data_IF_754727155347
#
_entry.id   IF_754727155347
#
_cell.length_a   1.000
_cell.length_b   1.000
_cell.length_c   1.000
_cell.angle_alpha   90.00
_cell.angle_beta   90.00
_cell.angle_gamma   90.00
#
_symmetry.space_group_name_H-M   'P 1'
#
loop_
_entity.id
_entity.type
_entity.pdbx_description
1 polymer ?
#
# COMPACT_ATOMS: atom_id res chain seq x y z
N UNK A 1 -28.06 -18.07 10.73
CA UNK A 1 -28.40 -17.05 9.83
C UNK A 1 -27.66 -15.17 10.48
N UNK A 2 -26.18 -14.57 9.91
CA UNK A 2 -25.64 -13.60 10.23
C UNK A 2 -26.30 -12.58 11.05
N UNK A 3 -25.75 -11.11 11.55
CA UNK A 3 -26.67 -10.14 11.49
C UNK A 3 -26.48 -9.16 10.35
N UNK A 4 -27.51 -8.55 10.24
CA UNK A 4 -27.79 -7.80 8.95
C UNK A 4 -26.35 -7.08 8.32
N UNK A 5 -25.46 -6.40 9.36
CA UNK A 5 -24.70 -5.93 9.20
C UNK A 5 -23.22 -6.68 8.33
N UNK A 6 -22.89 -7.85 8.97
CA UNK A 6 -22.50 -9.20 8.29
C UNK A 6 -22.67 -9.63 7.15
N UNK A 7 -24.43 -9.33 6.89
CA UNK A 7 -24.78 -9.87 5.30
C UNK A 7 -23.97 -8.81 4.27
N UNK A 8 -24.35 -7.01 4.49
CA UNK A 8 -23.87 -5.84 4.10
C UNK A 8 -22.10 -5.95 3.88
N UNK A 9 -21.40 -6.61 4.82
CA UNK A 9 -19.82 -6.88 4.85
C UNK A 9 -19.35 -7.71 3.67
N UNK A 10 -20.34 -9.07 3.73
CA UNK A 10 -20.09 -9.92 2.70
C UNK A 10 -20.08 -9.49 1.79
N UNK A 11 -21.04 -8.93 1.12
CA UNK A 11 -21.32 -8.16 -0.23
C UNK A 11 -20.19 -7.21 -0.67
N UNK A 12 -20.38 -6.36 0.47
CA UNK A 12 -19.27 -5.06 0.14
C UNK A 12 -17.89 -6.18 -0.36
N UNK A 13 -17.02 -7.33 0.79
CA UNK A 13 -15.62 -7.66 0.15
C UNK A 13 -16.10 -8.47 -0.95
N UNK A 14 -17.51 -9.36 -1.87
CA UNK A 14 -17.75 -9.64 -2.65
C UNK A 14 -17.53 -8.44 -3.87
N UNK A 15 -17.80 -7.34 -3.83
CA UNK A 15 -17.43 -5.99 -4.57
C UNK A 15 -16.03 -5.70 -4.99
N UNK A 16 -15.32 -5.81 -3.59
CA UNK A 16 -14.06 -5.72 -3.34
C UNK A 16 -13.28 -6.35 -4.60
N UNK A 17 -13.64 -8.02 -4.14
CA UNK A 17 -13.11 -8.79 -5.35
C UNK A 17 -13.42 -8.66 -6.58
N UNK A 18 -15.21 -8.60 -6.90
CA UNK A 18 -15.03 -8.30 -8.33
C UNK A 18 -14.36 -7.14 -9.00
N UNK A 19 -14.54 -5.73 -8.28
CA UNK A 19 -14.17 -4.92 -8.24
C UNK A 19 -12.62 -5.30 -8.43
N UNK A 20 -11.49 -6.05 -7.78
CA UNK A 20 -10.33 -5.91 -8.37
C UNK A 20 -10.03 -6.71 -9.90
N UNK A 21 -10.96 -7.57 -10.24
CA UNK A 21 -10.86 -8.14 -11.78
C UNK A 21 -12.07 -7.42 -12.98
N UNK A 22 -12.54 -6.49 -12.62
CA UNK A 22 -14.11 -5.93 -13.72
C UNK A 22 -13.11 -4.75 -13.48
N UNK A 23 -13.15 -3.88 -12.69
CA UNK A 23 -12.38 -2.06 -12.69
C UNK A 23 -11.26 -2.12 -13.21
N UNK A 24 -11.68 -2.38 -14.81
CA UNK A 24 -9.61 -2.48 -15.63
C UNK A 24 -9.66 -0.69 -15.76
N UNK A 25 -9.70 0.26 -15.27
CA UNK A 25 -9.78 1.35 -15.25
C UNK A 25 -8.07 1.61 -14.97
N UNK A 26 -7.06 1.96 -15.30
CA UNK A 26 -6.08 2.76 -14.87
C UNK A 26 -6.16 3.61 -13.71
N UNK A 27 -6.16 3.56 -12.17
CA UNK A 27 -5.71 4.45 -11.78
C UNK A 27 -4.86 5.70 -11.81
N UNK A 28 -3.58 5.09 -12.10
CA UNK A 28 -2.13 6.03 -11.93
C UNK A 28 -1.30 5.23 -12.82
N UNK A 29 -0.52 5.49 -13.66
CA UNK A 29 0.58 5.26 -14.47
C UNK A 29 1.47 4.17 -13.76
N UNK A 30 1.95 4.06 -12.52
CA UNK A 30 2.50 3.24 -11.62
C UNK A 30 1.61 2.07 -11.03
N UNK A 31 0.58 2.23 -11.31
CA UNK A 31 -0.25 0.87 -11.33
C UNK A 31 1.06 -0.31 -12.03
N UNK A 32 0.83 -0.25 -13.67
CA UNK A 32 1.83 -1.03 -14.36
C UNK A 32 3.65 -0.41 -14.28
N UNK A 33 3.71 0.76 -14.29
CA UNK A 33 5.03 1.09 -14.64
C UNK A 33 6.15 0.86 -13.29
N UNK A 34 5.80 1.25 -12.10
CA UNK A 34 6.43 0.55 -10.79
C UNK A 34 6.22 -1.14 -10.06
N UNK A 35 5.71 -2.06 -10.74
CA UNK A 35 5.41 -3.16 -10.66
C UNK A 35 5.15 -4.11 -11.83
N UNK A 36 4.06 -3.95 -12.69
CA UNK A 36 3.63 -5.16 -13.45
C UNK A 36 4.71 -5.32 -14.77
N UNK A 37 5.02 -4.69 -15.20
CA UNK A 37 5.81 -4.73 -16.57
C UNK A 37 6.96 -4.57 -16.12
N UNK A 38 7.63 -3.73 -15.41
CA UNK A 38 9.03 -4.16 -15.04
C UNK A 38 9.41 -6.01 -14.16
N UNK A 39 8.50 -6.62 -13.94
CA UNK A 39 8.54 -8.11 -13.25
C UNK A 39 8.17 -8.70 -14.68
N UNK A 40 7.43 -8.39 -15.48
CA UNK A 40 6.49 -9.15 -16.98
C UNK A 40 8.34 -9.14 -17.95
N UNK A 41 9.12 -8.00 -17.52
CA UNK A 41 10.45 -8.48 -18.51
C UNK A 41 11.11 -9.25 -17.90
N UNK A 42 11.29 -10.43 -16.91
CA UNK A 42 11.93 -11.44 -16.72
C UNK A 42 11.06 -12.48 -16.89
N UNK A 43 9.94 -12.66 -17.53
CA UNK A 43 9.17 -13.88 -17.97
C UNK A 43 8.02 -13.91 -19.07
N UNK A 44 8.27 -12.99 -19.44
CA UNK A 44 7.80 -13.08 -21.28
C UNK A 44 8.56 -13.51 -22.22
N UNK A 45 8.18 -14.13 -23.15
CA UNK A 45 9.72 -14.14 -24.05
C UNK A 45 9.83 -13.09 -25.04
N UNK A 46 10.97 -12.82 -25.18
CA UNK A 46 11.63 -12.12 -26.17
C UNK A 46 11.48 -11.47 -27.82
N UNK A 47 10.80 -13.10 -27.76
CA UNK A 47 10.19 -12.77 -29.69
C UNK A 47 8.95 -12.39 -29.39
N UNK A 48 8.18 -12.48 -28.16
CA UNK A 48 6.77 -12.21 -28.27
C UNK A 48 6.34 -10.52 -28.64
N UNK A 49 5.02 -10.38 -28.91
CA UNK A 49 4.43 -9.16 -29.57
C UNK A 49 4.64 -8.50 -28.23
N UNK A 50 3.81 -9.27 -26.76
CA UNK A 50 3.85 -8.30 -25.59
C UNK A 50 5.17 -7.84 -25.04
N UNK A 51 6.13 -8.51 -25.30
CA UNK A 51 7.57 -7.95 -24.98
C UNK A 51 8.14 -6.62 -25.44
N UNK A 52 7.48 -6.25 -26.38
CA UNK A 52 8.01 -5.03 -27.70
C UNK A 52 7.13 -4.05 -26.68
N UNK A 53 6.17 -4.05 -26.45
CA UNK A 53 4.91 -3.08 -25.39
C UNK A 53 5.59 -2.89 -24.19
N UNK A 54 6.26 -3.84 -23.44
CA UNK A 54 6.95 -3.69 -21.86
C UNK A 54 7.62 -2.57 -21.88
N UNK A 55 7.08 -1.47 -21.00
CA UNK A 55 8.39 -0.29 -20.25
C UNK A 55 8.90 -0.90 -19.51
N UNK A 56 10.15 -0.72 -19.25
CA UNK A 56 10.69 -0.53 -17.87
C UNK A 56 11.47 1.34 -17.74
N UNK A 57 10.43 1.98 -16.77
CA UNK A 57 10.97 3.75 -16.59
C UNK A 57 12.58 3.32 -15.83
N UNK A 58 13.54 4.70 -16.00
CA UNK A 58 14.41 5.11 -15.61
C UNK A 58 14.59 4.87 -14.45
N UNK A 59 13.76 4.44 -13.58
CA UNK A 59 14.09 4.94 -11.94
C UNK A 59 14.11 3.21 -11.77
N UNK A 60 14.21 2.21 -12.60
CA UNK A 60 14.68 0.94 -12.57
C UNK A 60 15.72 0.40 -13.42
N UNK A 61 16.39 1.72 -14.11
CA UNK A 61 17.54 1.27 -15.00
C UNK A 61 18.99 1.56 -14.75
N UNK A 62 19.87 1.09 -14.78
CA UNK A 62 21.14 1.52 -14.64
C UNK A 62 21.80 2.61 -15.27
N UNK A 63 22.71 3.48 -14.51
CA UNK A 63 23.21 3.03 -13.11
C UNK A 63 23.41 3.47 -11.76
N UNK A 64 22.09 4.38 -11.58
CA UNK A 64 21.32 4.64 -10.59
C UNK A 64 20.04 4.01 -10.16
N UNK A 65 19.99 3.48 -9.98
CA UNK A 65 18.28 2.88 -10.04
C UNK A 65 17.79 3.58 -8.88
N UNK A 66 16.55 4.60 -8.27
CA UNK A 66 16.13 4.93 -7.74
C UNK A 66 14.65 4.70 -7.20
N UNK A 67 14.15 3.31 -7.57
CA UNK A 67 13.12 2.57 -6.61
C UNK A 67 13.72 1.13 -6.64
N UNK A 68 12.78 1.12 -5.53
CA UNK A 68 13.40 -0.72 -5.07
C UNK A 68 12.46 -1.74 -5.52
N UNK A 69 12.96 -2.83 -6.28
CA UNK A 69 12.63 -3.97 -6.74
C UNK A 69 11.71 -4.82 -5.60
N UNK A 70 12.26 -4.99 -4.45
CA UNK A 70 11.70 -5.56 -3.49
C UNK A 70 9.99 -5.72 -3.82
N UNK A 71 8.88 -4.24 -3.56
CA UNK A 71 7.85 -4.74 -3.60
C UNK A 71 7.34 -5.55 -5.23
N UNK A 72 7.65 -4.75 -6.09
CA UNK A 72 7.22 -5.13 -7.53
C UNK A 72 7.29 -7.04 -7.65
N UNK A 73 8.72 -7.18 -7.30
CA UNK A 73 9.00 -8.63 -7.35
C UNK A 73 8.15 -9.33 -6.12
N UNK A 74 7.66 -9.14 -5.37
CA UNK A 74 7.11 -9.77 -4.39
C UNK A 74 5.03 -9.86 -4.77
N UNK A 75 4.97 -8.60 -5.47
CA UNK A 75 3.82 -8.66 -5.67
C UNK A 75 3.16 -9.30 -7.45
N UNK A 76 4.32 -8.56 -8.31
CA UNK A 76 4.02 -9.24 -9.46
C UNK A 76 5.16 -10.98 -10.15
N UNK A 77 6.42 -10.27 -9.46
CA UNK A 77 7.32 -10.89 -9.80
C UNK A 77 7.25 -12.68 -9.00
N UNK A 78 6.80 -12.87 -8.13
CA UNK A 78 6.14 -14.23 -7.31
C UNK A 78 5.07 -14.73 -8.09
N UNK A 79 3.84 -14.56 -8.26
CA UNK A 79 3.16 -14.72 -8.87
C UNK A 79 3.49 -15.38 -10.50
N UNK A 80 4.48 -14.54 -10.96
CA UNK A 80 4.61 -14.42 -12.79
C UNK A 80 5.44 -15.78 -12.70
N UNK A 81 6.35 -15.73 -11.35
CA UNK A 81 7.20 -17.14 -11.46
C UNK A 81 6.50 -18.03 -11.18
N UNK A 82 5.43 -18.43 -10.22
CA UNK A 82 4.45 -19.34 -10.04
C UNK A 82 4.45 -20.30 -11.42
N UNK A 83 3.50 -19.13 -12.25
CA UNK A 83 2.93 -18.88 -13.49
C UNK A 83 3.89 -19.93 -14.69
N UNK A 84 5.07 -19.26 -14.78
CA UNK A 84 6.22 -20.03 -15.32
C UNK A 84 6.37 -21.46 -15.00
N UNK A 85 6.14 -21.72 -13.68
CA UNK A 85 6.95 -23.40 -13.15
C UNK A 85 5.59 -24.03 -13.19
N UNK A 86 4.25 -23.62 -13.24
CA UNK A 86 2.87 -24.52 -14.00
C UNK A 86 2.51 -24.34 -15.04
N UNK A 87 3.40 -23.72 -16.04
CA UNK A 87 3.47 -23.85 -17.48
C UNK A 87 2.41 -22.74 -18.08
N UNK A 88 1.87 -21.88 -17.58
CA UNK A 88 1.15 -21.17 -17.88
C UNK A 88 1.43 -19.87 -17.99
N UNK A 89 1.24 -19.50 -19.66
CA UNK A 89 1.83 -18.17 -20.50
C UNK A 89 1.19 -17.16 -19.85
N UNK A 90 2.10 -16.06 -19.37
CA UNK A 90 1.85 -14.54 -19.42
C UNK A 90 1.33 -13.91 -20.08
N UNK A 91 -0.13 -13.99 -20.29
CA UNK A 91 -0.77 -12.60 -20.93
C UNK A 91 -1.32 -11.29 -20.18
N UNK A 92 -1.25 -10.31 -21.14
CA UNK A 92 -1.41 -9.21 -20.55
C UNK A 92 -3.14 -8.61 -19.48
N UNK A 93 -3.76 -9.75 -19.78
CA UNK A 93 -4.89 -10.24 -18.61
C UNK A 93 -4.65 -10.71 -17.39
N UNK A 94 -3.56 -11.63 -17.17
CA UNK A 94 -2.63 -11.92 -16.40
C UNK A 94 -1.98 -10.81 -15.65
N UNK A 95 -1.21 -10.27 -16.24
CA UNK A 95 -0.28 -9.19 -15.32
C UNK A 95 -1.03 -8.07 -15.01
N UNK A 96 -2.59 -7.79 -15.49
CA UNK A 96 -3.42 -7.23 -14.24
C UNK A 96 -4.00 -7.55 -13.44
N UNK A 97 -4.64 -8.60 -13.72
CA UNK A 97 -5.44 -8.85 -12.52
C UNK A 97 -5.07 -9.92 -11.32
N UNK A 98 -3.55 -10.58 -11.74
CA UNK A 98 -2.84 -11.19 -10.89
C UNK A 98 -2.59 -10.71 -9.61
N UNK A 99 -1.63 -9.53 -9.73
CA UNK A 99 -1.33 -8.65 -8.62
C UNK A 99 -2.24 -8.20 -8.22
N UNK A 100 -3.36 -7.42 -8.87
CA UNK A 100 -4.84 -7.18 -8.16
C UNK A 100 -5.92 -7.90 -7.25
N UNK A 101 -5.61 -8.90 -7.69
CA UNK A 101 -5.99 -10.18 -6.99
C UNK A 101 -5.64 -10.73 -5.46
N UNK A 102 -3.95 -10.89 -5.60
CA UNK A 102 -3.43 -10.84 -4.56
C UNK A 102 -3.17 -10.01 -3.82
N UNK A 103 -3.34 -8.42 -4.04
CA UNK A 103 -3.59 -7.64 -2.96
C UNK A 103 -4.70 -7.55 -2.82
N UNK A 104 -6.23 -7.76 -3.27
CA UNK A 104 -7.38 -7.90 -2.84
C UNK A 104 -7.49 -9.14 -1.67
N UNK A 105 -6.83 -9.98 -2.50
CA UNK A 105 -6.59 -11.12 -1.44
C UNK A 105 -6.55 -10.52 0.32
N UNK A 106 -4.84 -9.73 -0.02
CA UNK A 106 -4.03 -9.64 1.03
C UNK A 106 -4.92 -8.70 1.68
N UNK A 107 -5.53 -8.01 1.64
CA UNK A 107 -6.42 -6.89 2.26
C UNK A 107 -7.22 -7.29 3.00
N UNK A 108 -8.14 -8.43 2.81
CA UNK A 108 -8.73 -9.05 3.89
C UNK A 108 -7.70 -9.80 5.40
N UNK A 109 -6.60 -9.79 5.55
CA UNK A 109 -5.90 -9.61 6.62
C UNK A 109 -6.01 -8.38 6.94
N UNK A 110 -6.34 -7.42 6.77
CA UNK A 110 -6.70 -5.92 7.31
C UNK A 110 -8.25 -5.95 7.78
N UNK A 111 -9.06 -6.54 7.58
CA UNK A 111 -10.18 -6.85 7.99
C UNK A 111 -10.16 -7.65 9.23
N UNK A 112 -9.24 -8.94 9.37
CA UNK A 112 -9.13 -9.69 10.14
C UNK A 112 -8.73 -8.86 11.34
N UNK A 113 -7.33 -8.20 11.22
CA UNK A 113 -6.53 -7.32 12.00
C UNK A 113 -7.43 -6.08 12.88
N UNK A 114 -8.15 -5.39 12.11
CA UNK A 114 -9.08 -4.55 12.78
C UNK A 114 -10.03 -4.69 13.69
N UNK A 115 -10.79 -6.00 13.15
CA UNK A 115 -11.87 -7.08 13.75
C UNK A 115 -10.97 -7.77 15.22
N UNK A 116 -10.38 -8.24 14.79
CA UNK A 116 -9.60 -8.79 15.87
C UNK A 116 -8.76 -7.77 17.32
N UNK A 117 -7.94 -6.93 16.82
CA UNK A 117 -7.90 -5.76 17.57
C UNK A 117 -8.93 -5.00 18.03
N UNK A 118 -10.24 -4.32 17.69
CA UNK A 118 -11.22 -3.99 17.92
C UNK A 118 -11.78 -5.00 19.40
N UNK A 119 -11.77 -6.10 19.08
CA UNK A 119 -12.53 -7.08 19.84
C UNK A 119 -11.50 -7.47 21.05
N UNK A 120 -10.08 -7.34 21.10
CA UNK A 120 -9.39 -7.60 22.11
C UNK A 120 -9.51 -6.25 23.23
N UNK A 121 -9.24 -4.74 22.03
CA UNK A 121 -9.37 -3.57 23.19
C UNK A 121 -10.80 -2.99 23.85
N UNK A 122 -11.74 -3.82 23.33
CA UNK A 122 -13.29 -3.63 23.97
C UNK A 122 -13.39 -5.00 24.78
N UNK A 123 -12.75 -5.76 25.08
CA UNK A 123 -12.92 -7.17 26.01
C UNK A 123 -13.57 -6.67 27.27
N UNK A 124 -13.67 -5.51 27.89
CA UNK A 124 -13.97 -5.55 29.12
C UNK A 124 -15.23 -4.74 29.10
N UNK A 125 -15.86 -4.82 27.76
CA UNK A 125 -17.34 -4.18 27.61
C UNK A 125 -18.43 -5.24 27.36
N UNK A 126 -19.47 -4.81 27.60
CA UNK A 126 -20.33 -5.96 27.13
C UNK A 126 -20.37 -7.16 25.86
N UNK A 127 -20.64 -7.96 25.47
CA UNK A 127 -20.72 -8.57 24.39
C UNK A 127 -21.29 -8.33 23.32
N UNK A 128 -22.38 -7.38 23.68
CA UNK A 128 -23.56 -6.83 22.18
C UNK A 128 -22.35 -5.77 21.84
N UNK A 129 -22.40 -5.07 22.58
CA UNK A 129 -21.70 -2.88 22.76
C UNK A 129 -19.96 -4.24 22.00
N UNK A 130 -19.01 -4.68 22.23
CA UNK A 130 -18.36 -5.44 21.74
C UNK A 130 -17.92 -5.76 19.87
N UNK A 131 -19.57 -6.87 20.07
CA UNK A 131 -19.84 -7.12 18.54
C UNK A 131 -20.24 -6.21 17.89
N UNK A 132 -20.90 -4.93 18.19
CA UNK A 132 -21.60 -3.99 17.43
C UNK A 132 -20.10 -2.94 16.93
N UNK A 133 -19.20 -3.05 17.50
CA UNK A 133 -18.32 -1.77 17.38
C UNK A 133 -17.19 -3.20 16.11
N UNK A 134 -16.96 -4.33 16.32
CA UNK A 134 -16.33 -5.30 15.07
C UNK A 134 -17.25 -4.59 14.30
N UNK A 135 -18.57 -5.34 14.05
CA UNK A 135 -19.14 -5.13 13.25
C UNK A 135 -19.20 -3.56 12.25
N UNK A 136 -19.20 -2.64 13.20
CA UNK A 136 -19.16 -1.24 12.52
C UNK A 136 -17.42 -0.98 12.21
N UNK A 137 -16.46 -1.13 12.77
CA UNK A 137 -15.09 -0.99 12.18
C UNK A 137 -15.22 -1.94 10.65
N UNK A 138 -15.71 -2.93 10.45
CA UNK A 138 -15.37 -3.84 9.14
C UNK A 138 -16.59 -3.09 8.08
N UNK A 139 -17.57 -2.89 8.28
CA UNK A 139 -18.57 -2.26 7.20
C UNK A 139 -17.86 -0.57 6.83
N UNK A 140 -17.16 0.19 7.73
CA UNK A 140 -16.38 1.20 7.42
C UNK A 140 -15.20 1.27 6.44
N UNK A 141 -15.08 0.43 6.57
CA UNK A 141 -12.89 0.02 6.41
C UNK A 141 -14.17 -0.37 5.02
N UNK A 142 -14.58 -1.62 4.62
CA UNK A 142 -15.26 -2.09 3.71
C UNK A 142 -16.17 -1.53 2.62
N UNK A 143 -16.24 -0.05 3.02
CA UNK A 143 -17.51 0.69 2.17
C UNK A 143 -16.78 1.86 2.09
N UNK A 144 -15.54 2.08 2.45
CA UNK A 144 -13.98 3.11 2.08
C UNK A 144 -13.90 2.95 0.61
N UNK A 145 -14.14 3.88 -0.49
CA UNK A 145 -13.51 3.78 -1.71
C UNK A 145 -11.68 3.14 -1.78
N UNK A 146 -11.13 4.19 -0.64
CA UNK A 146 -9.28 3.43 -0.65
C UNK A 146 -9.24 1.87 -1.02
N UNK A 147 -10.22 1.12 -0.40
CA UNK A 147 -10.47 -0.10 0.65
C UNK A 147 -10.80 -1.02 -0.84
N UNK A 148 -11.92 -0.21 -1.57
CA UNK A 148 -12.54 -0.68 -3.17
C UNK A 148 -11.65 -0.43 -4.05
N UNK A 149 -10.98 0.20 -3.67
CA UNK A 149 -10.07 1.24 -5.24
C UNK A 149 -8.44 0.71 -5.03
N UNK A 150 -8.13 1.48 -3.92
CA UNK A 150 -6.81 1.17 -4.09
C UNK A 150 -5.90 -0.05 -3.33
N UNK A 151 -6.64 -0.49 -2.19
CA UNK A 151 -6.12 -1.97 -1.73
C UNK A 151 -6.32 -2.65 -2.32
N UNK A 152 -6.67 -2.42 -3.55
CA UNK A 152 -6.45 -3.93 -4.96
C UNK A 152 -5.76 -3.72 -5.88
N UNK A 153 -5.12 -2.47 -5.89
CA UNK A 153 -3.84 -1.72 -7.33
C UNK A 153 -2.41 -2.03 -6.65
N UNK A 154 -1.50 -2.70 -7.33
CA UNK A 154 -0.07 -2.67 -7.12
C UNK A 154 0.42 -1.49 -7.08
N UNK A 155 0.15 -0.61 -5.44
CA UNK A 155 1.07 0.49 -4.97
C UNK A 155 1.68 -0.34 -3.83
N UNK A 156 3.34 0.44 -3.63
CA UNK A 156 3.53 -0.41 -2.36
C UNK A 156 3.27 0.23 -1.01
N UNK A 157 2.09 1.75 -1.84
CA UNK A 157 1.81 2.42 -0.27
C UNK A 157 0.52 0.64 0.23
N UNK A 158 0.02 0.38 -0.57
CA UNK A 158 -1.15 -0.91 -0.31
C UNK A 158 -0.39 -1.51 0.57
N UNK A 159 0.62 -2.00 0.32
CA UNK A 159 1.49 -3.12 0.99
C UNK A 159 2.05 -2.51 2.59
N UNK A 160 2.47 -1.28 2.21
CA UNK A 160 2.83 -0.41 3.94
C UNK A 160 1.12 -0.69 5.15
N UNK A 161 0.52 -0.14 4.19
CA UNK A 161 -0.54 -0.24 4.91
C UNK A 161 -0.93 -1.68 5.45
N UNK A 162 -0.88 -2.66 4.85
CA UNK A 162 -0.87 -4.14 5.13
C UNK A 162 0.35 -4.03 6.15
N UNK A 163 1.56 -3.89 5.90
CA UNK A 163 2.68 -3.72 7.11
C UNK A 163 2.25 -3.39 8.03
N UNK A 164 1.66 -2.11 7.95
CA UNK A 164 0.81 -1.21 9.63
C UNK A 164 -0.17 -1.92 10.29
N UNK A 165 -1.34 -2.56 9.49
CA UNK A 165 -1.57 -3.08 10.05
C UNK A 165 -1.24 -4.05 11.07
N UNK A 166 -0.54 -5.11 10.03
CA UNK A 166 0.33 -6.18 10.87
C UNK A 166 1.15 -5.96 12.49
N UNK A 167 1.41 -4.62 12.10
CA UNK A 167 2.04 -3.71 13.47
C UNK A 167 0.93 -3.44 14.39
N UNK A 168 0.25 -3.25 13.95
CA UNK A 168 -1.05 -2.87 14.90
C UNK A 168 -1.77 -4.08 15.36
N UNK A 169 -1.71 -5.36 14.86
CA UNK A 169 -1.74 -6.37 15.21
C UNK A 169 -0.96 -7.06 16.51
N UNK A 170 0.57 -6.87 15.95
CA UNK A 170 1.62 -7.43 16.88
C UNK A 170 1.39 -6.73 18.31
N UNK A 171 1.37 -5.17 18.43
CA UNK A 171 1.03 -4.20 19.45
C UNK A 171 0.25 -4.33 20.19
N UNK A 172 -0.82 -4.56 20.22
CA UNK A 172 -2.24 -4.59 20.42
C UNK A 172 -2.24 -6.47 20.62
N UNK A 173 -1.92 -7.49 20.36
CA UNK A 173 -2.88 -8.82 20.38
C UNK A 173 -1.57 -9.54 21.10
N UNK A 174 -0.39 -8.97 21.24
CA UNK A 174 0.76 -9.66 21.39
C UNK A 174 1.37 -9.37 22.91
N UNK A 175 0.48 -8.48 23.41
CA UNK A 175 0.80 -7.02 24.66
C UNK A 175 1.79 -8.45 25.85
N UNK A 176 2.48 -8.24 26.16
CA UNK A 176 3.42 -8.89 26.91
C UNK A 176 2.58 -8.18 28.58
N UNK A 177 1.99 -9.60 29.49
CA UNK A 177 1.19 -8.88 30.57
C UNK A 177 2.65 -8.19 31.52
N UNK A 178 2.92 -6.66 31.50
CA UNK A 178 3.49 -6.25 32.30
C UNK A 178 2.99 -5.81 33.73
N UNK A 179 3.15 -6.47 34.43
CA UNK A 179 2.45 -6.45 35.73
C UNK A 179 1.81 -4.82 36.28
N UNK A 180 0.56 -4.94 36.89
CA UNK A 180 -0.59 -3.78 37.19
C UNK A 180 0.57 -3.16 38.14
N UNK A 181 1.50 -2.25 38.10
CA UNK A 181 1.93 -0.99 39.72
C UNK A 181 2.16 0.44 39.27
N UNK A 182 1.69 1.43 39.49
CA UNK A 182 1.57 2.76 39.01
C UNK A 182 2.69 3.10 38.31
N UNK A 183 2.44 3.85 37.69
CA UNK A 183 3.85 3.95 37.00
C UNK A 183 4.48 5.62 37.34
N UNK A 184 5.80 5.47 38.05
CA UNK A 184 7.04 6.33 38.01
C UNK A 184 6.86 7.15 36.55
N UNK A 185 7.61 8.36 36.44
CA UNK A 185 7.85 9.29 34.91
C UNK A 185 8.99 8.37 34.63
N UNK A 186 10.44 7.57 35.24
CA UNK A 186 11.50 7.21 34.72
C UNK A 186 10.82 5.99 33.93
N UNK A 187 9.65 4.91 34.48
CA UNK A 187 9.07 3.75 34.06
C UNK A 187 8.31 4.06 32.57
N UNK A 188 8.06 5.23 32.33
CA UNK A 188 7.03 6.15 31.16
C UNK A 188 8.77 6.27 29.76
N UNK A 189 9.51 6.44 30.83
CA UNK A 189 10.90 7.09 29.64
C UNK A 189 11.54 5.84 29.16
N UNK A 190 11.67 5.04 30.43
CA UNK A 190 12.64 3.71 29.72
C UNK A 190 11.75 2.93 28.62
N UNK A 191 9.86 2.62 29.00
CA UNK A 191 9.30 1.90 27.72
C UNK A 191 9.60 2.90 26.82
N UNK A 192 9.42 4.04 26.62
CA UNK A 192 9.63 5.29 25.34
C UNK A 192 10.75 4.44 24.91
N UNK A 193 12.09 4.48 25.52
CA UNK A 193 13.45 4.33 25.24
C UNK A 193 13.47 2.77 24.42
N UNK A 194 12.71 1.99 24.91
CA UNK A 194 13.11 0.73 24.45
C UNK A 194 12.22 0.56 23.36
N UNK A 195 10.83 1.00 23.28
CA UNK A 195 10.04 1.16 21.87
C UNK A 195 11.14 2.19 20.77
N UNK A 196 11.51 3.01 20.77
CA UNK A 196 12.01 3.62 20.00
C UNK A 196 13.46 2.80 19.59
N UNK A 197 14.42 2.33 20.39
CA UNK A 197 15.46 1.51 20.33
C UNK A 197 14.83 0.16 19.10
N UNK A 198 13.81 -0.26 19.90
CA UNK A 198 13.05 -1.53 19.11
C UNK A 198 12.99 -1.12 17.29
N UNK A 199 12.06 0.14 17.24
CA UNK A 199 11.73 0.54 15.95
C UNK A 199 13.29 0.95 15.28
N UNK A 200 14.38 1.51 15.41
CA UNK A 200 16.03 2.10 15.33
C UNK A 200 16.35 0.19 14.21
N UNK A 201 16.56 -0.65 15.45
CA UNK A 201 16.64 -2.24 14.92
C UNK A 201 15.44 -2.77 13.98
N UNK A 202 14.38 -2.54 14.03
CA UNK A 202 13.71 -2.80 12.89
C UNK A 202 13.78 -1.89 11.90
N UNK A 203 13.93 -0.72 11.75
CA UNK A 203 14.12 -0.26 10.78
C UNK A 203 16.06 -0.25 9.78
N UNK A 204 16.78 -0.74 11.03
CA UNK A 204 17.98 -1.06 9.81
C UNK A 204 18.14 -2.08 9.55
N UNK A 205 17.57 -3.46 10.48
CA UNK A 205 16.92 -4.86 9.58
C UNK A 205 16.48 -4.55 8.24
N UNK A 206 15.13 -4.06 8.00
CA UNK A 206 14.35 -3.74 6.70
C UNK A 206 15.17 -2.81 5.92
N UNK A 207 16.01 -2.31 6.43
CA UNK A 207 16.87 -0.95 5.28
C UNK A 207 18.06 -2.11 4.60
N UNK A 208 18.57 -2.90 5.73
CA UNK A 208 19.46 -4.12 5.38
C UNK A 208 19.11 -4.69 4.00
N UNK A 209 17.74 -5.22 4.36
CA UNK A 209 17.06 -6.23 3.32
C UNK A 209 16.93 -5.50 2.15
N UNK A 210 16.30 -4.47 1.76
CA UNK A 210 15.78 -3.90 1.08
C UNK A 210 17.34 -3.57 0.14
N UNK A 211 18.39 -3.07 0.66
CA UNK A 211 19.78 -2.74 -0.14
C UNK A 211 19.93 -4.57 -0.60
N UNK A 212 20.64 -5.24 0.05
CA UNK A 212 20.61 -6.51 -0.47
C UNK A 212 20.08 -6.98 -1.57
N UNK A 213 18.49 -6.93 -0.86
CA UNK A 213 17.28 -6.98 -2.78
C UNK A 213 17.44 -6.59 -3.29
N UNK A 214 18.05 -5.04 -3.13
CA UNK A 214 17.85 -4.21 -4.61
C UNK A 214 19.26 -4.32 -5.69
N UNK A 215 20.51 -4.08 -4.75
CA UNK A 215 21.59 -5.14 -4.68
C UNK A 215 22.04 -6.55 -5.80
N UNK A 216 21.43 -7.41 -5.38
CA UNK A 216 21.18 -8.46 -5.75
C UNK A 216 20.46 -8.43 -7.06
N UNK A 217 19.61 -7.73 -7.21
CA UNK A 217 18.79 -7.37 -8.69
C UNK A 217 19.95 -6.61 -9.55
N UNK A 218 19.61 -5.40 -9.90
CA UNK A 218 20.59 -4.15 -10.12
C UNK A 218 22.11 -4.48 -10.14
N UNK A 219 22.77 -5.22 -9.36
CA UNK A 219 23.72 -5.67 -9.91
C UNK A 219 24.55 -7.09 -9.07
N UNK A 220 23.72 -8.36 -9.93
CA UNK A 220 24.32 -9.31 -9.57
C UNK A 220 25.60 -10.23 -8.98
N UNK A 221 26.17 -9.47 -10.08
CA UNK A 221 28.02 -10.00 -10.14
C UNK A 221 28.82 -9.51 -8.80
N UNK A 222 27.67 -8.67 -7.97
CA UNK A 222 28.71 -8.36 -6.15
C UNK A 222 28.69 -9.29 -5.23
N UNK A 223 27.12 -10.34 -6.07
CA UNK A 223 27.45 -11.39 -5.48
C UNK A 223 27.71 -13.05 -6.13
N UNK A 224 28.22 -12.28 -7.10
CA UNK A 224 28.82 -13.68 -7.55
C UNK A 224 30.44 -14.04 -7.33
N UNK A 225 30.50 -15.58 -7.03
CA UNK A 225 32.09 -15.99 -7.06
C UNK A 225 32.09 -15.68 -5.35
N UNK A 226 33.78 -16.03 -5.36
CA UNK A 226 33.72 -16.64 -3.69
C UNK A 226 34.00 -15.33 -2.84
N UNK A 227 33.45 -15.57 -1.45
CA UNK A 227 33.69 -14.53 -0.30
C UNK A 227 34.93 -14.16 0.12
N UNK A 228 35.40 -13.10 -0.68
CA UNK A 228 36.74 -13.05 -0.11
C UNK A 228 36.64 -11.30 0.44
N UNK A 229 37.92 -10.78 1.14
CA UNK A 229 38.11 -9.36 1.10
C UNK A 229 37.51 -8.12 -0.28
N UNK A 230 37.77 -8.48 -1.50
CA UNK A 230 36.96 -8.19 -2.51
C UNK A 230 35.29 -7.72 -2.59
N UNK A 231 34.89 -8.60 -2.07
CA UNK A 231 33.12 -8.43 -1.74
C UNK A 231 32.89 -7.59 -1.02
N UNK A 232 33.57 -6.93 0.15
CA UNK A 232 32.79 -6.19 0.71
C UNK A 232 32.93 -4.61 -0.29
N UNK A 233 34.61 -4.40 -0.66
CA UNK A 233 34.77 -3.60 -1.29
C UNK A 233 33.76 -3.66 -3.12
N UNK A 234 33.71 -4.23 -3.47
CA UNK A 234 32.16 -4.82 -4.31
C UNK A 234 31.31 -4.01 -3.75
N UNK A 235 30.81 -4.50 -2.85
CA UNK A 235 29.45 -4.30 -1.86
C UNK A 235 29.66 -2.83 -1.41
N UNK A 236 30.50 -1.94 -1.06
CA UNK A 236 30.68 -0.89 -1.32
C UNK A 236 30.45 -0.03 -2.29
N UNK A 237 30.96 -0.34 -3.51
CA UNK A 237 31.01 0.49 -4.44
C UNK A 237 29.21 0.05 -5.44
N UNK A 238 28.39 -0.80 -5.39
CA UNK A 238 27.84 -1.07 -6.45
C UNK A 238 26.24 -1.17 -4.91
N UNK A 239 26.19 -1.02 -3.83
CA UNK A 239 24.91 -0.84 -3.13
C UNK A 239 24.07 -0.24 -3.88
N UNK A 240 22.96 -0.39 -3.19
CA UNK A 240 21.60 0.36 -4.07
C UNK A 240 21.05 0.61 -3.16
N UNK A 241 21.10 2.04 -2.81
CA UNK A 241 20.45 2.91 -1.40
C UNK A 241 18.90 3.53 -2.76
N UNK A 242 18.35 2.78 -2.76
CA UNK A 242 17.05 3.33 -3.89
C UNK A 242 16.56 4.65 -3.25
N UNK A 243 16.39 4.58 -2.05
CA UNK A 243 15.82 6.23 -0.82
C UNK A 243 16.49 7.44 -1.21
N UNK A 244 17.96 7.19 -1.47
CA UNK A 244 19.46 7.77 -1.46
C UNK A 244 19.04 8.36 -2.21
N UNK A 245 19.38 7.12 -3.78
CA UNK A 245 19.48 7.55 -5.27
C UNK A 245 18.38 8.43 -5.58
N UNK A 246 17.04 7.97 -4.97
CA UNK A 246 15.75 9.14 -5.69
C UNK A 246 16.11 10.58 -4.94
N UNK A 247 16.41 10.52 -3.76
CA UNK A 247 16.84 12.33 -3.10
C UNK A 247 17.80 12.41 -4.15
N UNK A 248 19.31 12.07 -4.36
CA UNK A 248 19.88 12.77 -5.35
C UNK A 248 19.69 13.07 -6.42
N UNK A 249 18.64 11.99 -7.18
CA UNK A 249 18.14 12.52 -8.00
C UNK A 249 17.44 13.53 -8.33
N UNK A 250 16.22 13.96 -7.44
CA UNK A 250 15.57 14.90 -7.49
C UNK A 250 15.87 16.33 -6.53
N UNK A 251 17.61 16.60 -6.69
CA UNK A 251 18.23 17.42 -5.88
C UNK A 251 18.59 18.28 -6.95
N UNK A 252 19.03 17.38 -7.94
CA UNK A 252 19.74 17.64 -9.02
C UNK A 252 18.61 18.21 -10.57
N UNK A 253 18.79 19.68 -10.56
CA UNK A 253 17.86 20.46 -11.50
C UNK A 253 17.66 19.83 -13.03
N UNK A 254 18.99 19.94 -13.64
CA UNK A 254 19.23 19.04 -14.61
C UNK A 254 17.94 17.64 -15.31
N UNK A 255 18.42 17.41 -13.96
CA UNK A 255 16.64 16.17 -13.54
C UNK A 255 15.55 16.62 -14.04
N UNK A 256 15.03 17.65 -13.22
CA UNK A 256 13.79 17.89 -13.19
C UNK A 256 13.34 18.87 -14.52
N UNK A 257 14.55 19.45 -15.21
CA UNK A 257 14.36 19.35 -16.64
C UNK A 257 13.97 19.08 -17.76
N UNK A 258 14.35 17.61 -17.46
CA UNK A 258 13.57 16.00 -18.64
C UNK A 258 12.31 16.30 -18.37
N UNK A 259 11.86 16.10 -17.15
CA UNK A 259 9.97 15.95 -16.69
C UNK A 259 9.48 17.57 -16.51
N UNK A 260 10.27 17.85 -16.81
CA UNK A 260 9.37 19.65 -17.25
C UNK A 260 9.67 20.80 -15.52
N UNK A 261 9.99 21.92 -15.79
CA UNK A 261 10.60 22.36 -14.31
C UNK A 261 9.14 23.55 -14.62
N UNK A 262 8.10 22.51 -13.47
CA UNK A 262 6.84 23.77 -13.31
C UNK A 262 7.62 24.09 -12.08
N UNK A 263 7.39 25.89 -11.97
CA UNK A 263 7.85 26.25 -10.62
C UNK A 263 6.66 26.09 -9.35
N UNK A 264 7.01 25.47 -8.27
CA UNK A 264 6.88 24.44 -7.31
C UNK A 264 4.71 24.91 -7.19
N UNK A 265 4.63 26.59 -6.95
CA UNK A 265 3.31 26.74 -7.13
C UNK A 265 2.53 26.39 -8.46
N UNK A 266 2.66 26.29 -8.99
CA UNK A 266 2.42 25.81 -10.49
C UNK A 266 1.77 24.15 -9.97
N UNK A 267 2.73 23.44 -9.73
CA UNK A 267 1.74 22.10 -9.05
C UNK A 267 1.06 22.55 -8.03
N UNK A 268 1.10 23.54 -7.01
CA UNK A 268 0.00 23.41 -6.29
C UNK A 268 -1.05 24.14 -6.78
N UNK A 269 -1.17 25.58 -7.51
CA UNK A 269 -2.59 25.94 -8.34
C UNK A 269 -3.23 25.80 -9.80
N UNK A 270 -2.23 25.11 -10.43
CA UNK A 270 -2.61 24.82 -11.26
C UNK A 270 -2.71 22.95 -12.05
N UNK A 271 -1.58 22.56 -11.84
CA UNK A 271 -1.63 21.03 -12.25
C UNK A 271 -2.40 20.05 -11.05
N UNK A 272 -2.56 20.12 -9.82
CA UNK A 272 -3.16 19.95 -8.70
C UNK A 272 -4.91 19.78 -8.83
N UNK A 273 -5.24 21.46 -8.79
CA UNK A 273 -6.68 21.76 -9.14
C UNK A 273 -7.11 21.07 -10.70
N UNK A 274 -6.54 20.49 -11.53
CA UNK A 274 -6.69 20.13 -12.92
C UNK A 274 -6.63 19.00 -12.72
N UNK A 275 -6.25 18.06 -12.15
CA UNK A 275 -5.53 16.95 -11.88
C UNK A 275 -7.14 16.34 -11.18
N UNK A 276 -7.72 16.94 -9.81
CA UNK A 276 -8.23 17.01 -8.60
C UNK A 276 -9.50 17.44 -8.99
N UNK A 277 -9.32 18.76 -9.44
CA UNK A 277 -10.68 19.56 -9.36
C UNK A 277 -10.66 20.10 -7.91
N UNK A 278 -12.22 20.59 -7.34
CA UNK A 278 -12.05 21.41 -6.20
C UNK A 278 -11.67 20.74 -5.07
N UNK A 279 -11.60 19.08 -4.93
CA UNK A 279 -10.77 18.41 -4.08
C UNK A 279 -9.45 18.52 -3.81
N UNK A 280 -8.67 18.87 -4.64
CA UNK A 280 -7.07 19.19 -4.26
C UNK A 280 -6.70 19.48 -2.97
N UNK A 281 -7.76 20.68 -1.98
CA UNK A 281 -7.52 21.30 -1.11
C UNK A 281 -7.86 20.54 -0.25
N UNK A 282 -8.40 19.42 -0.12
CA UNK A 282 -8.30 18.39 0.73
C UNK A 282 -7.47 17.25 0.56
N UNK A 283 -6.87 17.01 -0.56
CA UNK A 283 -6.27 15.94 -0.85
C UNK A 283 -4.45 16.10 -1.36
N UNK A 284 -3.85 15.96 -0.65
CA UNK A 284 -2.38 15.60 -1.14
C UNK A 284 -2.55 14.01 -1.56
N UNK A 285 -2.20 13.81 -2.55
CA UNK A 285 -2.45 12.41 -2.88
C UNK A 285 -2.99 11.24 -2.71
N UNK A 286 -4.13 10.93 -2.40
CA UNK A 286 -4.72 9.63 -1.78
C UNK A 286 -4.33 8.70 -1.11
N UNK A 287 -3.25 8.24 -2.42
CA UNK A 287 -2.34 6.76 -2.17
C UNK A 287 -1.44 7.02 -0.50
N UNK A 288 -1.10 8.66 -0.60
CA UNK A 288 -0.07 9.14 0.52
C UNK A 288 -0.58 8.77 2.16
N UNK A 289 -2.48 8.59 1.92
CA UNK A 289 -3.06 8.40 3.38
C UNK A 289 -3.44 6.93 3.27
N UNK A 290 -2.99 6.06 2.58
CA UNK A 290 -3.51 4.89 3.02
C UNK A 290 -3.06 3.95 3.73
N UNK A 291 -1.80 4.28 4.73
CA UNK A 291 -1.42 3.69 5.52
C UNK A 291 -2.19 4.77 6.86
N UNK A 292 -2.89 5.42 7.08
CA UNK A 292 -3.51 6.29 7.69
C UNK A 292 -5.04 5.58 7.30
N UNK A 293 -5.44 4.72 6.81
CA UNK A 293 -6.55 3.75 6.89
C UNK A 293 -7.11 3.04 8.26
N UNK A 294 -6.24 2.23 8.87
CA UNK A 294 -5.63 1.65 9.74
C UNK A 294 -5.90 2.11 11.19
N UNK A 295 -5.02 2.93 11.48
CA UNK A 295 -5.32 3.94 12.54
C UNK A 295 -6.52 4.57 12.59
N UNK A 296 -6.83 5.38 11.85
CA UNK A 296 -8.07 6.10 11.71
C UNK A 296 -9.45 5.03 11.68
N UNK A 297 -9.69 4.04 11.41
CA UNK A 297 -10.60 3.29 11.45
C UNK A 297 -10.63 2.47 12.99
N UNK A 298 -9.49 2.54 13.75
CA UNK A 298 -9.34 1.68 14.76
C UNK A 298 -10.00 2.78 15.94
N UNK A 299 -9.13 4.15 15.88
CA UNK A 299 -9.81 5.42 16.40
C UNK A 299 -11.08 5.54 16.52
N UNK A 300 -11.72 5.56 15.05
CA UNK A 300 -13.03 5.46 15.16
C UNK A 300 -13.96 4.55 15.64
N UNK A 301 -13.36 3.43 15.89
CA UNK A 301 -14.19 1.99 16.08
C UNK A 301 -13.99 2.18 17.63
N UNK A 302 -13.07 2.28 18.12
CA UNK A 302 -12.73 2.94 20.12
C UNK A 302 -13.66 4.10 20.70
N UNK A 303 -13.35 5.01 19.71
CA UNK A 303 -14.40 6.28 20.21
C UNK A 303 -15.50 6.29 19.80
N UNK A 304 -16.50 5.40 19.54
CA UNK A 304 -17.95 5.42 18.65
C UNK A 304 -19.29 5.88 19.39
N UNK A 305 -18.76 6.85 20.86
CA UNK A 305 -19.70 7.52 21.57
C UNK A 305 -19.90 9.05 21.47
N UNK A 306 -18.46 9.54 20.68
CA UNK A 306 -17.76 10.94 20.80
C UNK A 306 -17.89 10.91 19.01
N UNK A 307 -19.05 12.73 18.43
CA UNK A 307 -19.16 13.18 17.74
C UNK A 307 -19.24 12.37 16.50
N UNK A 308 -18.18 12.72 15.16
CA UNK A 308 -18.06 12.15 13.41
C UNK A 308 -18.34 10.24 14.03
N UNK A 309 -17.97 9.93 14.40
CA UNK A 309 -18.29 8.57 14.47
C UNK A 309 -20.00 7.94 14.26
N UNK A 310 -20.22 8.08 15.25
CA UNK A 310 -21.87 8.14 15.79
C UNK A 310 -22.33 8.89 14.51
N UNK A 311 -22.13 10.21 13.92
CA UNK A 311 -22.62 10.68 12.58
C UNK A 311 -22.94 10.20 11.63
N UNK A 312 -21.63 9.07 11.41
CA UNK A 312 -20.83 8.68 10.28
C UNK A 312 -21.52 6.84 10.25
N UNK A 313 -22.34 6.66 10.89
CA UNK A 313 -22.92 5.30 11.45
C UNK A 313 -24.04 5.58 11.71
N UNK A 314 -24.91 6.38 12.28
CA UNK A 314 -25.70 6.15 12.86
C UNK A 314 -27.06 7.16 12.56
N UNK A 315 -26.29 8.36 12.07
CA UNK A 315 -27.20 9.17 11.99
C UNK A 315 -27.94 9.30 10.67
N UNK A 316 -29.09 9.57 10.04
CA UNK A 316 -29.73 9.08 8.51
C UNK A 316 -28.62 9.94 7.65
N UNK A 317 -28.16 10.88 7.82
CA UNK A 317 -27.85 12.09 7.16
C UNK A 317 -25.73 11.61 6.85
N UNK A 318 -25.37 11.17 8.01
CA UNK A 318 -24.72 11.24 8.36
C UNK A 318 -24.04 9.93 7.34
N UNK A 319 -24.53 8.43 7.70
CA UNK A 319 -24.62 7.68 6.63
C UNK A 319 -24.75 7.88 5.69
N UNK A 320 -26.01 8.76 4.70
CA UNK A 320 -26.37 9.28 3.06
C UNK A 320 -25.12 9.30 2.89
N UNK A 321 -24.27 10.70 3.74
CA UNK A 321 -23.40 11.20 3.12
C UNK A 321 -21.99 10.76 2.90
N UNK A 322 -22.08 9.31 3.82
CA UNK A 322 -20.84 8.68 3.52
C UNK A 322 -21.11 7.49 2.61
N UNK A 323 -22.17 7.10 2.03
CA UNK A 323 -22.27 6.27 0.96
C UNK A 323 -22.24 7.22 -0.04
N UNK A 324 -23.08 8.15 -0.61
CA UNK A 324 -22.99 9.32 -1.44
C UNK A 324 -21.31 9.52 -1.79
N UNK A 325 -20.85 9.59 -0.73
CA UNK A 325 -19.24 10.57 -1.11
C UNK A 325 -18.27 8.97 -1.37
N UNK A 326 -18.24 7.84 -0.76
CA UNK A 326 -17.59 6.94 -0.94
C UNK A 326 -17.95 6.10 -2.52
N UNK A 327 -19.29 6.25 -2.97
CA UNK A 327 -19.87 5.85 -4.01
C UNK A 327 -19.53 6.97 -4.93
N UNK A 328 -19.37 8.23 -4.79
CA UNK A 328 -18.96 8.83 -5.88
C UNK A 328 -17.72 8.88 -6.20
N UNK A 329 -16.79 9.16 -5.14
CA UNK A 329 -15.21 8.68 -5.41
C UNK A 329 -14.38 7.18 -5.92
N UNK A 330 -15.05 6.35 -5.94
CA UNK A 330 -15.18 4.49 -6.31
C UNK A 330 -15.69 4.65 -7.86
N UNK A 331 -16.29 5.35 -7.97
CA UNK A 331 -16.91 5.51 -9.44
C UNK A 331 -15.80 6.74 -10.15
N UNK A 332 -15.68 7.53 -9.65
CA UNK A 332 -14.49 8.20 -9.79
C UNK A 332 -13.34 7.89 -10.39
N UNK A 333 -12.84 7.40 -9.52
CA UNK A 333 -11.21 6.73 -9.48
C UNK A 333 -11.44 5.05 -9.84
N UNK A 334 -12.85 4.45 -10.05
CA UNK A 334 -12.34 3.01 -10.79
C UNK A 334 -12.61 3.27 -12.26
N UNK A 335 -13.05 3.96 -12.73
CA UNK A 335 -13.06 3.64 -14.56
C UNK A 335 -12.23 4.87 -15.36
N UNK A 336 -11.50 6.09 -14.58
CA UNK A 336 -11.00 6.87 -15.44
C UNK A 336 -9.51 6.74 -15.26
N UNK A 337 -8.82 6.27 -16.77
CA UNK A 337 -8.07 7.42 -17.10
C UNK A 337 -7.59 6.65 -18.66
N UNK A 338 -7.98 5.57 -19.46
CA UNK A 338 -7.87 4.58 -20.11
C UNK A 338 -8.51 5.96 -21.82
N UNK A 339 -9.02 6.85 -21.78
CA UNK A 339 -9.61 7.66 -22.48
C UNK A 339 -9.52 9.20 -22.64
N UNK A 340 -8.46 9.53 -21.93
CA UNK A 340 -7.34 10.82 -22.22
C UNK A 340 -6.27 10.54 -23.11
N UNK A 341 -5.72 9.46 -23.36
CA UNK A 341 -4.68 9.74 -24.33
C UNK A 341 -5.11 9.15 -25.69
N UNK A 342 -5.64 9.35 -26.37
CA UNK A 342 -5.80 8.71 -28.01
C UNK A 342 -5.25 9.90 -28.77
N UNK A 343 -4.73 10.48 -28.03
CA UNK A 343 -4.24 12.03 -29.03
C UNK A 343 -2.73 12.35 -28.60
N UNK A 344 -1.88 11.23 -28.83
CA UNK A 344 -0.70 11.77 -29.38
C UNK A 344 0.43 11.04 -31.14
#
# INVERSE_FOLDING_TARGET
>A
MGSRRMRLYALLAALRVVGSVLLLGMVHPDEFFQSQEVMATHFVPKESAIWRELFVPWEFQLPMPNRSILFPALVAGIPYKIFEVVGVELTGWLMLVTPRLLLCLLSFIIDVVLYTVVGKLSRDQKVEIKKEKQEKVLLLFASSWPTLVFLCRPFSNTFETLVLALCFAVLFLVSPKLGSSAPSGLRRLARVVVVAVQGLVAFLMWTLVFVVVDTLYFHPEVFAGDLNSSVVEKIAQNAVFAPLNNLMYNVQYDNLELHGVHPRFTHLTVNMPMLFGPVFLVFLEPRFMLPALVPLHLFTALSGRAGVVRFLTTHKLGVLLWIVFNLALTLFFAPHWASLEQHH
#
